data_IF_536300556607
#
_entry.id   IF_536300556607
#
_cell.length_a   1.000
_cell.length_b   1.000
_cell.length_c   1.000
_cell.angle_alpha   90.00
_cell.angle_beta   90.00
_cell.angle_gamma   90.00
#
_symmetry.space_group_name_H-M   'P 1'
#
loop_
_entity.id
_entity.type
_entity.pdbx_description
1 polymer ?
#
# COMPACT_ATOMS: atom_id res chain seq x y z
N UNK A 1 -19.63 14.42 -20.62
CA UNK A 1 -18.98 15.46 -19.62
C UNK A 1 -18.31 16.38 -20.87
N UNK A 2 -18.18 17.72 -20.80
CA UNK A 2 -17.16 18.50 -21.78
C UNK A 2 -16.39 18.23 -21.18
N UNK A 3 -14.97 17.74 -21.38
CA UNK A 3 -13.65 17.98 -20.78
C UNK A 3 -13.32 19.17 -20.51
N UNK A 4 -12.75 19.36 -19.22
CA UNK A 4 -11.97 21.09 -18.86
C UNK A 4 -10.88 21.07 -18.89
N UNK A 5 -9.43 21.62 -20.11
CA UNK A 5 -8.50 21.99 -19.95
C UNK A 5 -8.10 23.18 -19.50
N UNK A 6 -7.12 23.35 -18.36
CA UNK A 6 -6.30 24.56 -17.85
C UNK A 6 -5.46 24.36 -17.72
N UNK A 7 -4.51 25.27 -18.38
CA UNK A 7 -2.89 26.03 -18.29
C UNK A 7 -2.78 26.75 -16.90
N UNK A 8 -1.59 26.08 -16.20
CA UNK A 8 -1.05 26.62 -15.25
C UNK A 8 0.74 26.96 -15.48
N UNK A 9 0.73 28.52 -15.70
CA UNK A 9 2.11 28.77 -15.93
C UNK A 9 2.84 29.65 -14.63
N UNK A 10 2.10 29.87 -14.04
CA UNK A 10 2.63 30.29 -12.68
C UNK A 10 2.89 29.59 -11.73
N UNK A 11 4.29 29.53 -11.49
CA UNK A 11 5.12 28.22 -10.09
C UNK A 11 4.26 28.62 -8.88
N UNK A 12 4.00 30.20 -8.47
CA UNK A 12 3.50 30.27 -7.00
C UNK A 12 1.54 29.90 -6.88
N UNK A 13 1.00 28.97 -8.52
CA UNK A 13 0.20 28.59 -8.19
C UNK A 13 -0.45 27.74 -7.19
N UNK A 14 -1.75 27.87 -6.46
CA UNK A 14 -1.66 27.12 -4.91
C UNK A 14 -2.01 26.00 -4.98
N UNK A 15 -2.54 25.28 -6.83
CA UNK A 15 -2.46 24.01 -7.07
C UNK A 15 -1.29 23.35 -6.65
N UNK A 16 -0.54 24.26 -7.48
CA UNK A 16 1.23 23.61 -7.63
C UNK A 16 1.49 23.17 -6.63
N UNK A 17 1.50 24.56 -5.57
CA UNK A 17 2.06 24.18 -4.26
C UNK A 17 1.71 23.03 -3.38
N UNK A 18 0.28 23.15 -3.28
CA UNK A 18 -0.21 21.27 -2.79
C UNK A 18 0.16 20.12 -3.61
N UNK A 19 0.06 20.05 -4.55
CA UNK A 19 0.55 18.97 -5.25
C UNK A 19 1.69 18.36 -5.30
N UNK A 20 3.15 19.59 -5.00
CA UNK A 20 4.23 19.18 -5.03
C UNK A 20 4.14 19.07 -3.46
N UNK A 21 3.48 19.63 -2.28
CA UNK A 21 3.35 18.67 -0.98
C UNK A 21 2.94 17.03 -0.87
N UNK A 22 2.09 17.04 -2.03
CA UNK A 22 1.61 15.45 -1.92
C UNK A 22 2.30 14.78 -2.52
N UNK A 23 3.60 15.27 -3.23
CA UNK A 23 4.55 14.35 -4.03
C UNK A 23 6.09 14.04 -3.37
N UNK A 24 5.70 15.05 -2.05
CA UNK A 24 7.14 15.66 -1.00
C UNK A 24 6.74 14.48 0.04
N UNK A 25 5.74 15.06 0.76
CA UNK A 25 5.57 14.95 2.47
C UNK A 25 4.84 13.51 1.98
N UNK A 26 5.24 12.55 3.21
CA UNK A 26 4.60 11.09 3.14
C UNK A 26 3.17 11.15 4.05
N UNK A 27 2.62 12.41 4.46
CA UNK A 27 1.32 12.72 5.13
C UNK A 27 0.47 13.78 4.50
N UNK A 28 0.56 14.43 4.18
CA UNK A 28 0.17 15.41 3.37
C UNK A 28 -1.20 15.05 2.46
N UNK A 29 -1.47 13.86 2.19
CA UNK A 29 -2.83 13.32 2.02
C UNK A 29 -4.03 13.55 2.74
N UNK A 30 -3.38 13.13 4.38
CA UNK A 30 -4.77 13.19 5.43
C UNK A 30 -4.66 14.72 5.89
N UNK A 31 -4.20 15.66 5.24
CA UNK A 31 -4.49 17.09 5.73
C UNK A 31 -5.59 17.32 4.48
N UNK A 32 -4.65 16.86 3.19
CA UNK A 32 -5.32 17.60 1.87
C UNK A 32 -6.82 16.52 1.55
N UNK A 33 -6.97 15.17 1.98
CA UNK A 33 -7.99 14.85 1.87
C UNK A 33 -7.82 13.74 -0.02
N UNK A 34 -6.55 14.21 -0.26
CA UNK A 34 -6.03 13.58 -1.87
C UNK A 34 -4.76 13.10 -1.54
N UNK A 35 -4.36 12.03 -2.79
CA UNK A 35 -2.92 11.66 -2.58
C UNK A 35 -2.49 11.92 -4.60
N UNK A 36 -1.16 12.01 -5.06
CA UNK A 36 -0.81 11.76 -5.84
C UNK A 36 -0.03 10.38 -6.63
N UNK A 37 -0.17 10.25 -7.77
CA UNK A 37 0.11 9.34 -8.33
C UNK A 37 0.68 9.60 -9.46
N UNK A 38 2.47 9.09 -9.94
CA UNK A 38 3.33 10.05 -10.83
C UNK A 38 2.74 8.15 -11.62
N UNK A 39 3.04 9.07 -12.94
CA UNK A 39 3.32 7.62 -14.30
C UNK A 39 2.27 6.55 -14.32
N UNK A 40 2.75 6.89 -16.03
CA UNK A 40 1.61 5.58 -16.46
C UNK A 40 1.23 4.66 -16.07
N UNK A 41 2.31 3.72 -15.18
CA UNK A 41 1.89 2.36 -14.55
C UNK A 41 0.96 2.52 -13.73
N UNK A 42 1.46 3.35 -12.46
CA UNK A 42 0.61 3.14 -11.32
C UNK A 42 -0.55 3.52 -11.68
N UNK A 43 -1.23 4.81 -12.62
CA UNK A 43 -2.19 5.20 -12.86
C UNK A 43 -3.12 4.18 -13.87
N UNK A 44 -2.30 3.80 -14.98
CA UNK A 44 -3.01 2.35 -15.93
C UNK A 44 -3.86 1.52 -14.48
N UNK A 45 -3.07 1.09 -13.52
CA UNK A 45 -3.89 0.20 -12.74
C UNK A 45 -4.95 0.41 -11.72
N UNK A 46 -4.74 2.43 -11.36
CA UNK A 46 -6.02 2.27 -10.91
C UNK A 46 -7.00 2.50 -12.32
N UNK A 47 -7.06 2.97 -13.33
CA UNK A 47 -8.15 3.27 -14.28
C UNK A 47 -8.28 1.69 -14.49
N UNK A 48 -7.57 0.61 -14.33
CA UNK A 48 -8.11 -1.03 -15.16
C UNK A 48 -9.37 -1.23 -14.01
N UNK A 49 -9.07 -1.02 -12.50
CA UNK A 49 -9.68 -0.97 -11.74
C UNK A 49 -11.67 -0.14 -11.60
N UNK A 50 -11.21 0.47 -12.84
CA UNK A 50 -12.90 1.60 -12.55
C UNK A 50 -12.60 2.61 -11.49
N UNK A 51 -11.13 3.06 -11.00
CA UNK A 51 -10.75 3.95 -10.26
C UNK A 51 -10.53 5.80 -10.66
N UNK A 52 -11.59 6.44 -10.64
CA UNK A 52 -11.74 7.45 -11.21
C UNK A 52 -10.69 9.17 -10.98
N UNK A 53 -9.55 9.38 -11.18
CA UNK A 53 -9.19 10.39 -11.00
C UNK A 53 -9.87 11.60 -10.76
N UNK A 54 -9.70 12.66 -9.82
CA UNK A 54 -10.26 13.61 -9.70
C UNK A 54 -9.36 15.10 -10.78
N UNK A 55 -8.11 14.66 -10.59
CA UNK A 55 -7.72 15.58 -11.93
C UNK A 55 -6.45 14.94 -12.72
N UNK A 56 -6.64 15.03 -13.60
CA UNK A 56 -5.32 15.10 -14.50
C UNK A 56 -4.24 16.24 -15.05
N UNK A 57 -2.45 15.28 -14.54
CA UNK A 57 -1.91 16.52 -14.68
C UNK A 57 -0.63 16.21 -15.78
N UNK A 58 -0.66 16.58 -16.82
CA UNK A 58 0.48 16.35 -17.91
C UNK A 58 1.49 17.83 -18.08
N UNK A 59 2.39 17.01 -18.29
CA UNK A 59 3.49 18.28 -19.17
C UNK A 59 2.84 18.69 -20.71
N UNK A 60 3.54 19.82 -20.76
CA UNK A 60 3.19 20.69 -21.77
C UNK A 60 3.62 19.74 -23.20
N UNK A 61 4.65 19.53 -23.24
CA UNK A 61 5.36 18.14 -24.37
C UNK A 61 4.82 16.89 -24.36
N UNK A 62 3.97 16.45 -23.41
CA UNK A 62 2.94 15.23 -23.49
C UNK A 62 1.71 15.50 -23.52
N UNK A 63 1.08 16.50 -23.75
CA UNK A 63 -0.16 16.58 -23.62
C UNK A 63 -0.78 16.60 -24.77
N UNK A 64 -0.12 16.84 -25.82
CA UNK A 64 -0.61 16.70 -27.26
C UNK A 64 -0.39 15.33 -27.97
N UNK A 65 0.35 14.33 -26.82
CA UNK A 65 0.87 13.09 -27.59
C UNK A 65 -0.11 12.41 -26.04
N UNK A 66 -0.60 12.70 -25.64
CA UNK A 66 -1.35 11.61 -24.32
C UNK A 66 -2.53 10.96 -25.05
N UNK A 67 -2.72 10.15 -24.73
CA UNK A 67 -3.83 9.01 -25.25
C UNK A 67 -5.17 9.27 -24.61
N UNK A 68 -6.24 8.94 -25.22
CA UNK A 68 -7.21 10.01 -25.65
C UNK A 68 -7.93 9.38 -23.90
N UNK A 69 -7.76 7.65 -23.87
CA UNK A 69 -7.92 7.42 -22.58
C UNK A 69 -7.61 8.51 -21.23
N UNK A 70 -6.28 8.64 -21.50
CA UNK A 70 -5.38 9.12 -20.08
C UNK A 70 -6.81 10.57 -20.38
N UNK A 71 -6.67 11.39 -20.99
CA UNK A 71 -6.95 12.94 -21.16
C UNK A 71 -8.35 12.57 -20.70
N UNK A 72 -9.62 12.02 -20.82
CA UNK A 72 -11.07 11.39 -20.14
C UNK A 72 -10.68 10.83 -19.26
N UNK A 73 -9.78 10.29 -18.63
CA UNK A 73 -9.94 9.54 -17.03
C UNK A 73 -10.31 10.58 -16.25
N UNK A 74 -10.02 12.20 -16.27
CA UNK A 74 -10.55 12.96 -14.71
C UNK A 74 -11.39 14.24 -15.50
N UNK A 75 -12.30 14.47 -15.05
CA UNK A 75 -12.94 15.45 -15.02
C UNK A 75 -12.24 16.95 -15.70
N UNK A 76 -10.86 16.99 -14.95
CA UNK A 76 -10.29 18.14 -15.09
C UNK A 76 -8.94 17.86 -15.37
N UNK A 77 -8.25 18.49 -16.59
CA UNK A 77 -6.76 18.15 -17.08
C UNK A 77 -6.38 19.98 -16.48
N UNK A 78 -5.11 19.33 -16.09
CA UNK A 78 -4.14 20.39 -15.79
C UNK A 78 -3.01 20.10 -16.47
N UNK A 79 -2.30 21.40 -17.54
CA UNK A 79 -1.45 21.15 -18.64
C UNK A 79 -0.35 22.37 -17.52
N UNK A 80 0.69 21.86 -17.57
CA UNK A 80 2.41 22.44 -16.88
C UNK A 80 3.20 22.64 -17.88
N UNK A 81 3.90 23.54 -17.57
CA UNK A 81 5.56 23.50 -18.34
C UNK A 81 6.54 22.00 -17.81
N UNK A 82 7.27 21.98 -18.46
CA UNK A 82 7.37 20.46 -18.08
C UNK A 82 9.00 20.66 -16.89
N UNK A 83 9.53 22.00 -16.56
CA UNK A 83 9.99 22.12 -15.77
C UNK A 83 9.07 22.16 -14.16
N UNK A 84 8.29 23.02 -14.68
CA UNK A 84 7.08 22.36 -13.18
C UNK A 84 6.94 21.08 -12.72
N UNK A 85 6.48 20.59 -13.79
CA UNK A 85 6.46 19.04 -13.67
C UNK A 85 7.98 18.69 -13.22
N UNK A 86 8.92 18.86 -13.30
CA UNK A 86 10.24 18.17 -12.65
C UNK A 86 10.38 18.56 -11.61
N UNK A 87 9.75 19.44 -11.29
CA UNK A 87 9.61 20.26 -9.69
C UNK A 87 8.83 19.29 -8.77
N UNK A 88 7.92 18.90 -9.45
CA UNK A 88 7.12 18.14 -8.18
C UNK A 88 7.38 16.81 -8.44
N UNK A 89 7.80 16.48 -9.68
CA UNK A 89 8.30 14.86 -9.48
C UNK A 89 8.97 14.52 -8.54
N UNK A 90 8.82 13.27 -7.49
CA UNK A 90 9.46 12.78 -6.44
C UNK A 90 10.43 11.88 -7.41
N UNK A 91 10.57 11.41 -8.67
CA UNK A 91 11.59 10.93 -9.11
C UNK A 91 12.55 11.35 -9.69
N UNK A 92 14.13 10.45 -10.08
CA UNK A 92 14.96 10.68 -10.52
C UNK A 92 15.15 10.87 -12.09
N UNK A 93 13.93 10.46 -12.70
CA UNK A 93 13.73 10.49 -14.23
C UNK A 93 12.00 10.52 -14.26
N UNK A 94 11.94 12.23 -13.93
CA UNK A 94 10.30 12.43 -14.01
C UNK A 94 9.47 11.83 -14.79
N UNK A 95 8.07 11.28 -14.59
CA UNK A 95 7.15 11.43 -15.83
C UNK A 95 6.86 12.31 -16.18
N UNK A 96 6.03 12.65 -17.59
CA UNK A 96 5.46 13.50 -18.08
C UNK A 96 3.79 13.41 -17.74
N UNK A 97 3.46 12.66 -17.08
CA UNK A 97 1.45 12.70 -16.36
C UNK A 97 1.61 12.14 -14.98
N UNK A 98 0.44 12.59 -14.56
CA UNK A 98 0.28 11.82 -13.29
C UNK A 98 -1.42 12.15 -12.98
N UNK A 99 -1.87 11.69 -12.12
CA UNK A 99 -3.09 11.38 -11.37
C UNK A 99 -3.21 12.05 -9.73
N UNK A 100 -4.13 12.85 -9.91
CA UNK A 100 -5.00 13.44 -8.15
C UNK A 100 -6.11 12.18 -8.28
N UNK A 101 -5.81 11.82 -6.57
CA UNK A 101 -7.17 11.06 -6.12
C UNK A 101 -7.45 11.50 -4.83
N UNK A 102 -8.78 11.48 -4.82
CA UNK A 102 -9.57 12.14 -3.57
C UNK A 102 -9.49 10.63 -2.45
N UNK A 103 -8.67 10.75 -1.40
CA UNK A 103 -8.27 9.57 -0.76
C UNK A 103 -9.62 9.27 -0.06
N UNK A 104 -10.04 8.06 -0.36
CA UNK A 104 -10.91 6.96 0.46
C UNK A 104 -11.35 7.26 2.02
N UNK A 105 -12.82 6.82 1.82
CA UNK A 105 -12.99 7.27 3.71
C UNK A 105 -12.62 5.98 4.25
N UNK A 106 -11.99 6.13 4.89
CA UNK A 106 -11.75 5.29 6.26
C UNK A 106 -12.21 4.39 6.49
N UNK A 107 -12.58 2.99 5.57
CA UNK A 107 -12.95 2.08 5.86
C UNK A 107 -13.34 0.98 7.15
N UNK A 108 -14.37 0.43 7.85
CA UNK A 108 -14.47 0.12 9.32
C UNK A 108 -13.50 -1.17 8.68
N UNK A 109 -13.03 -1.64 10.41
CA UNK A 109 -12.37 -3.13 10.06
C UNK A 109 -13.11 -4.02 10.34
N UNK A 110 -13.04 -4.88 9.09
CA UNK A 110 -14.35 -6.60 8.59
C UNK A 110 -13.56 -7.62 9.55
N UNK A 111 -14.63 -8.08 10.66
CA UNK A 111 -13.59 -8.70 11.43
C UNK A 111 -13.69 -10.07 10.71
N UNK A 112 -13.96 -10.78 9.83
CA UNK A 112 -13.82 -12.05 8.90
C UNK A 112 -13.30 -12.47 7.62
N UNK A 113 -12.83 -10.92 7.20
CA UNK A 113 -11.70 -10.40 6.09
C UNK A 113 -10.22 -11.55 6.62
N UNK A 114 -9.66 -11.92 5.35
CA UNK A 114 -8.49 -12.03 5.93
C UNK A 114 -7.50 -10.88 5.54
N UNK A 115 -6.88 -10.57 6.64
CA UNK A 115 -5.65 -9.45 6.91
C UNK A 115 -4.29 -9.38 7.29
N UNK A 116 -3.66 -8.30 7.01
CA UNK A 116 -2.30 -8.13 7.05
C UNK A 116 -2.67 -7.20 8.54
N UNK A 117 -1.74 -7.52 9.29
CA UNK A 117 -1.64 -6.44 10.37
C UNK A 117 -0.09 -5.66 10.66
N UNK A 118 0.17 -4.58 10.37
CA UNK A 118 1.49 -3.96 10.05
C UNK A 118 1.41 -2.94 11.32
N UNK A 119 2.21 -3.64 12.24
CA UNK A 119 2.82 -3.42 13.47
C UNK A 119 4.18 -2.81 13.53
N UNK A 120 4.27 -1.02 13.17
CA UNK A 120 5.33 -0.38 13.45
C UNK A 120 6.18 -0.86 12.16
N UNK A 121 5.39 -1.46 11.26
CA UNK A 121 6.84 -1.48 10.03
C UNK A 121 7.01 0.19 9.35
N UNK A 122 8.37 0.75 9.44
CA UNK A 122 8.38 1.99 9.11
C UNK A 122 9.26 2.29 7.81
N UNK A 123 9.67 1.34 7.38
CA UNK A 123 10.03 1.00 5.36
C UNK A 123 9.07 0.95 4.99
N UNK A 124 9.25 2.31 3.74
CA UNK A 124 7.64 2.65 2.82
C UNK A 124 8.02 1.28 1.72
N UNK A 125 9.35 0.75 1.52
CA UNK A 125 9.14 0.23 0.63
C UNK A 125 8.80 -1.25 0.97
N UNK A 126 9.06 -2.02 2.40
CA UNK A 126 8.71 -3.02 3.02
C UNK A 126 7.38 -3.12 3.18
N UNK A 127 6.64 -1.72 3.35
CA UNK A 127 4.72 -1.55 3.47
C UNK A 127 4.43 -2.08 2.05
N UNK A 128 5.08 -1.33 0.74
CA UNK A 128 4.62 -0.78 -0.04
C UNK A 128 4.50 -2.67 -1.01
N UNK A 129 5.55 -3.42 -0.58
CA UNK A 129 5.63 -4.82 -0.96
C UNK A 129 5.02 -5.63 0.09
N UNK A 130 4.86 -5.58 0.78
CA UNK A 130 3.34 -6.15 1.67
C UNK A 130 1.91 -6.21 1.06
N UNK A 131 1.79 -4.44 0.61
CA UNK A 131 0.71 -4.42 -0.03
C UNK A 131 0.51 -5.42 -1.17
N UNK A 132 1.60 -5.38 -1.96
CA UNK A 132 1.94 -6.32 -3.24
C UNK A 132 1.48 -7.63 -3.26
N UNK A 133 2.00 -8.31 -2.20
CA UNK A 133 2.25 -9.36 -1.86
C UNK A 133 0.65 -10.46 -1.03
N UNK A 134 -0.12 -9.13 -0.25
CA UNK A 134 -1.19 -9.25 0.25
C UNK A 134 -2.16 -9.16 -1.12
N UNK A 135 -1.96 -8.12 -1.42
CA UNK A 135 -3.03 -8.28 -3.08
C UNK A 135 -3.03 -9.25 -3.55
N UNK A 136 -1.54 -9.79 -3.97
CA UNK A 136 -1.48 -11.18 -5.27
C UNK A 136 -1.53 -12.20 -4.21
N UNK A 137 -1.99 -13.04 -2.91
CA UNK A 137 -2.21 -13.64 -2.05
C UNK A 137 -3.69 -13.33 -1.71
N UNK A 138 -4.50 -12.83 -2.17
CA UNK A 138 -6.03 -12.57 -1.83
C UNK A 138 -6.30 -11.94 -0.36
N UNK A 139 -5.30 -11.46 0.23
CA UNK A 139 -5.44 -10.53 1.77
C UNK A 139 -6.00 -9.58 1.12
N UNK A 140 -7.55 -9.39 1.68
CA UNK A 140 -8.07 -8.20 1.22
C UNK A 140 -8.13 -6.85 1.96
N UNK A 141 -7.59 -7.21 3.69
CA UNK A 141 -7.57 -5.68 4.50
C UNK A 141 -6.39 -5.48 5.11
N UNK A 142 -5.30 -4.31 4.90
CA UNK A 142 -4.73 -3.61 5.39
C UNK A 142 -4.72 -3.17 6.55
N UNK A 143 -4.34 -3.68 7.99
CA UNK A 143 -4.25 -2.90 9.16
C UNK A 143 -3.09 -2.50 9.79
N UNK A 144 -3.08 -1.12 9.58
CA UNK A 144 -2.23 -0.44 9.98
C UNK A 144 -1.73 0.23 11.37
N UNK A 145 -1.27 -0.49 11.89
CA UNK A 145 -1.42 0.15 13.71
C UNK A 145 -0.55 1.75 13.87
N UNK A 146 -0.44 2.55 14.60
CA UNK A 146 0.20 3.60 15.26
C UNK A 146 1.56 3.22 15.11
N UNK A 147 2.23 4.57 14.40
CA UNK A 147 3.75 4.18 13.78
C UNK A 147 4.31 3.46 13.21
N UNK A 148 3.32 2.36 11.89
CA UNK A 148 3.48 2.07 10.78
C UNK A 148 3.80 3.17 9.37
N UNK A 149 4.44 3.14 8.84
CA UNK A 149 4.58 4.00 7.75
C UNK A 149 3.14 4.06 7.06
N UNK A 150 2.90 5.98 6.51
CA UNK A 150 1.92 6.54 5.75
C UNK A 150 1.53 5.38 4.69
N UNK A 151 0.50 5.03 4.41
CA UNK A 151 0.03 3.83 3.30
C UNK A 151 0.04 4.44 2.03
N UNK A 152 -0.64 5.53 2.16
CA UNK A 152 -0.71 6.51 0.83
C UNK A 152 0.07 7.48 0.70
N UNK A 153 1.29 7.36 1.16
CA UNK A 153 2.69 8.15 0.99
C UNK A 153 3.40 7.94 -0.47
N UNK A 154 3.45 8.58 -1.45
CA UNK A 154 4.17 8.50 -2.22
C UNK A 154 5.12 7.57 -2.31
N UNK A 155 6.05 7.26 -1.79
CA UNK A 155 7.02 6.11 -1.48
C UNK A 155 5.99 4.73 -1.26
N UNK A 156 5.05 4.50 -0.41
CA UNK A 156 4.60 3.33 -0.39
C UNK A 156 3.41 2.83 -1.57
N UNK A 157 2.88 4.19 -2.35
CA UNK A 157 2.26 4.00 -3.56
C UNK A 157 3.22 3.67 -4.52
N UNK A 158 4.66 4.41 -4.59
CA UNK A 158 5.17 3.76 -5.99
C UNK A 158 5.53 1.80 -5.36
N UNK A 159 6.07 1.84 -4.24
CA UNK A 159 6.12 0.35 -3.71
C UNK A 159 5.51 -0.64 -4.00
N UNK A 160 3.80 -0.25 -4.03
CA UNK A 160 2.60 -0.65 -3.75
C UNK A 160 2.30 -0.92 -5.69
N UNK A 161 3.16 -0.70 -6.29
CA UNK A 161 2.79 -0.86 -7.63
C UNK A 161 1.36 -1.11 -8.29
N UNK A 162 0.04 -0.31 -7.46
CA UNK A 162 -0.80 -0.02 -8.05
C UNK A 162 -2.15 -1.43 -7.08
N UNK A 163 -0.83 -1.77 -6.00
CA UNK A 163 -1.78 -2.85 -4.95
C UNK A 163 -3.12 -2.35 -4.35
N UNK A 164 -2.90 -1.08 -3.47
CA UNK A 164 -3.94 -0.13 -3.48
C UNK A 164 -5.47 0.06 -3.75
N UNK A 165 -5.18 -0.48 -5.09
CA UNK A 165 -6.81 -0.12 -5.68
C UNK A 165 -7.66 -1.35 -5.70
N UNK A 166 -7.13 -2.59 -4.74
CA UNK A 166 -7.54 -3.80 -4.71
C UNK A 166 -7.94 -4.02 -3.26
N UNK A 167 -7.10 -2.89 -2.31
CA UNK A 167 -7.10 -3.57 -0.73
C UNK A 167 -7.74 -2.44 -0.23
N UNK A 168 -8.60 -2.89 0.89
CA UNK A 168 -8.98 -1.97 2.47
C UNK A 168 -7.54 -1.67 3.00
N UNK A 169 -7.56 -0.48 3.17
CA UNK A 169 -6.45 0.52 3.76
C UNK A 169 -7.15 0.71 5.16
N UNK A 170 -6.56 0.92 6.10
CA UNK A 170 -6.84 1.11 7.53
C UNK A 170 -5.70 1.50 8.28
N UNK A 171 -5.83 2.94 8.58
CA UNK A 171 -4.49 3.17 9.14
C UNK A 171 -4.41 3.79 10.82
N UNK A 172 -3.56 3.74 11.51
CA UNK A 172 -3.98 4.49 12.52
C UNK A 172 -4.29 3.55 13.88
N UNK A 173 -5.04 2.58 13.58
CA UNK A 173 -5.37 1.52 14.42
C UNK A 173 -5.11 1.40 15.64
N UNK A 174 -5.48 1.22 16.86
CA UNK A 174 -5.07 0.98 18.20
C UNK A 174 -5.23 -0.33 18.44
N UNK A 175 -4.18 -0.90 19.13
CA UNK A 175 -4.10 -2.58 19.90
C UNK A 175 -5.23 -2.85 19.77
N UNK A 176 -6.32 -2.71 20.60
CA UNK A 176 -7.22 -3.04 21.36
C UNK A 176 -8.73 -2.78 20.48
N UNK A 177 -8.07 -2.17 19.25
CA UNK A 177 -9.72 -2.47 17.83
C UNK A 177 -9.16 -3.70 17.21
N UNK A 178 -8.28 -4.55 17.62
CA UNK A 178 -8.09 -5.53 16.93
C UNK A 178 -8.88 -6.36 17.43
N UNK A 179 -9.20 -6.66 18.89
CA UNK A 179 -10.68 -7.49 19.47
C UNK A 179 -11.88 -7.61 18.54
N UNK A 180 -11.38 -6.55 17.66
CA UNK A 180 -12.90 -6.70 17.00
C UNK A 180 -12.51 -7.71 15.57
N UNK A 181 -11.48 -8.09 15.71
CA UNK A 181 -11.51 -9.32 14.71
C UNK A 181 -12.09 -10.81 14.82
N UNK A 182 -12.48 -11.51 14.23
CA UNK A 182 -13.00 -12.74 14.50
C UNK A 182 -12.23 -13.86 13.66
N UNK A 183 -11.23 -13.73 13.44
CA UNK A 183 -10.45 -14.81 13.14
C UNK A 183 -8.93 -14.86 13.66
N UNK A 184 -8.15 -15.66 13.46
CA UNK A 184 -7.08 -16.24 14.22
C UNK A 184 -6.18 -15.02 13.32
N UNK A 185 -5.11 -14.59 14.99
CA UNK A 185 -4.10 -13.68 14.69
C UNK A 185 -2.56 -14.55 14.64
N UNK A 186 -1.59 -14.34 13.36
CA UNK A 186 -0.86 -15.29 13.11
C UNK A 186 0.82 -14.37 13.30
N UNK A 187 1.48 -15.09 13.93
CA UNK A 187 2.37 -14.00 14.11
C UNK A 187 3.54 -14.50 13.79
N UNK A 188 4.31 -14.12 13.10
CA UNK A 188 6.05 -14.40 12.28
C UNK A 188 7.06 -14.01 13.55
N UNK A 189 7.75 -14.87 14.38
CA UNK A 189 8.68 -15.16 15.45
C UNK A 189 10.02 -15.97 14.95
N UNK A 190 11.28 -15.19 15.58
CA UNK A 190 12.30 -16.17 14.96
C UNK A 190 12.32 -17.30 16.43
N UNK A 191 11.90 -16.92 17.06
CA UNK A 191 12.52 -17.83 18.40
C UNK A 191 11.25 -18.70 19.10
N UNK A 192 9.57 -18.56 18.29
CA UNK A 192 8.93 -19.13 18.89
C UNK A 192 8.01 -19.82 18.23
N UNK A 193 7.30 -20.87 18.42
CA UNK A 193 6.04 -21.68 17.52
C UNK A 193 6.72 -22.59 16.88
N UNK A 194 5.70 -23.27 15.70
CA UNK A 194 6.32 -24.08 14.83
C UNK A 194 6.97 -23.69 13.39
N UNK A 195 7.63 -24.59 12.73
CA UNK A 195 8.41 -23.69 11.40
C UNK A 195 6.95 -23.94 10.36
N UNK A 196 7.15 -22.88 9.82
CA UNK A 196 6.01 -22.64 8.69
C UNK A 196 5.27 -24.11 7.87
N UNK A 197 6.80 -24.60 7.15
CA UNK A 197 6.68 -26.38 6.43
C UNK A 197 5.42 -27.47 7.58
N UNK A 198 6.03 -27.03 8.64
CA UNK A 198 5.41 -28.20 9.59
C UNK A 198 4.11 -27.77 9.37
N UNK A 199 3.96 -26.38 9.58
CA UNK A 199 2.32 -26.14 10.18
C UNK A 199 1.60 -26.59 9.29
N UNK A 200 2.12 -26.09 7.53
CA UNK A 200 1.58 -26.66 6.78
C UNK A 200 1.09 -28.22 6.64
N UNK A 201 2.09 -28.82 6.50
CA UNK A 201 2.00 -30.75 6.43
C UNK A 201 0.89 -30.75 7.88
N UNK A 202 0.90 -29.80 9.29
CA UNK A 202 -0.21 -30.65 10.14
C UNK A 202 -1.11 -30.27 9.70
N UNK A 203 -1.36 -29.21 9.21
CA UNK A 203 -2.91 -28.75 8.38
C UNK A 203 -3.21 -27.74 9.34
N UNK A 204 -2.23 -27.05 10.19
CA UNK A 204 -2.23 -25.72 11.40
C UNK A 204 -2.58 -24.50 11.15
N UNK A 205 -2.72 -24.39 9.34
CA UNK A 205 -2.62 -22.86 8.83
C UNK A 205 -4.55 -22.78 8.98
N UNK A 206 -4.93 -21.70 9.55
CA UNK A 206 -6.52 -22.05 9.29
C UNK A 206 -6.82 -21.24 7.78
N UNK A 207 -7.79 -21.39 7.68
CA UNK A 207 -8.50 -20.94 6.21
C UNK A 207 -8.00 -19.64 6.06
N UNK A 208 -8.87 -18.73 7.17
CA UNK A 208 -8.83 -16.99 6.69
C UNK A 208 -8.16 -16.88 7.76
N UNK A 209 -7.54 -16.33 8.63
CA UNK A 209 -6.62 -15.12 9.43
C UNK A 209 -5.84 -13.94 9.09
N UNK A 210 -5.65 -13.42 10.52
CA UNK A 210 -4.87 -12.22 10.25
C UNK A 210 -3.04 -12.19 10.34
N UNK A 211 -2.52 -12.04 9.41
CA UNK A 211 -0.78 -12.06 9.53
C UNK A 211 -0.51 -10.90 10.19
N UNK A 212 0.43 -11.04 11.41
CA UNK A 212 0.56 -9.95 12.01
C UNK A 212 2.79 -9.86 12.05
N UNK A 213 3.11 -8.63 10.99
CA UNK A 213 4.49 -7.98 10.59
C UNK A 213 5.02 -7.38 11.54
N UNK A 214 6.13 -7.34 12.40
CA UNK A 214 6.33 -6.34 12.98
C UNK A 214 7.61 -5.15 13.02
N UNK A 215 8.11 -4.76 13.60
CA UNK A 215 9.47 -3.62 12.88
C UNK A 215 10.29 -4.25 12.55
N UNK A 216 11.23 -3.69 11.95
CA UNK A 216 12.26 -4.80 10.90
C UNK A 216 13.32 -5.07 12.10
N UNK A 217 13.52 -4.07 12.87
CA UNK A 217 14.30 -4.08 14.16
C UNK A 217 13.90 -5.30 15.35
N UNK A 218 12.87 -4.61 15.92
CA UNK A 218 11.95 -5.41 17.21
C UNK A 218 11.23 -6.27 17.07
N UNK A 219 10.86 -6.67 15.65
CA UNK A 219 9.88 -7.46 15.52
C UNK A 219 7.79 -7.33 15.93
N UNK A 220 7.58 -7.74 16.40
CA UNK A 220 6.24 -8.07 16.44
C UNK A 220 5.91 -7.80 18.16
N UNK A 221 5.20 -6.22 18.77
CA UNK A 221 5.25 -5.86 19.91
C UNK A 221 4.92 -7.33 20.73
N UNK A 222 4.75 -7.40 22.07
CA UNK A 222 4.52 -8.35 23.21
C UNK A 222 3.25 -8.26 23.11
N UNK A 223 2.50 -7.29 23.07
CA UNK A 223 1.21 -7.03 23.28
C UNK A 223 0.30 -7.57 22.53
N UNK A 224 1.02 -7.85 20.84
CA UNK A 224 0.19 -8.22 19.81
C UNK A 224 0.75 -9.20 19.55
N UNK A 225 1.77 -9.85 20.30
CA UNK A 225 2.18 -11.69 20.18
C UNK A 225 1.34 -12.08 21.24
N UNK A 226 0.92 -11.41 22.44
CA UNK A 226 -0.16 -12.39 23.59
C UNK A 226 -1.50 -12.38 23.05
N UNK A 227 -1.92 -11.75 21.85
CA UNK A 227 -3.40 -11.78 21.09
C UNK A 227 -3.17 -13.38 19.96
N UNK A 228 -1.88 -13.40 19.61
CA UNK A 228 -1.88 -14.34 19.15
C UNK A 228 -2.26 -15.67 19.25
N UNK A 229 -2.75 -15.95 18.21
CA UNK A 229 -3.53 -18.17 17.96
C UNK A 229 -2.15 -18.75 17.84
N UNK A 230 -1.47 -18.35 16.78
CA UNK A 230 -0.75 -19.41 16.28
C UNK A 230 0.63 -18.22 16.02
N UNK A 231 1.66 -18.81 16.87
CA UNK A 231 3.66 -18.44 16.59
C UNK A 231 4.14 -19.33 15.23
N UNK A 232 4.45 -18.95 14.10
CA UNK A 232 4.98 -19.44 13.23
C UNK A 232 6.41 -18.90 12.92
N UNK A 233 7.06 -19.71 12.52
CA UNK A 233 8.31 -19.64 12.43
C UNK A 233 9.28 -19.68 10.75
N UNK A 234 9.85 -19.11 10.00
CA UNK A 234 10.22 -19.15 8.61
C UNK A 234 11.65 -20.22 8.99
N UNK A 235 11.83 -21.16 8.20
CA UNK A 235 13.37 -21.88 8.58
C UNK A 235 14.12 -21.33 8.22
N UNK A 236 15.56 -21.26 8.31
CA UNK A 236 16.28 -20.80 7.83
C UNK A 236 17.56 -21.31 7.80
N UNK A 237 17.95 -22.35 7.13
CA UNK A 237 19.52 -23.28 7.43
C UNK A 237 20.46 -23.00 6.43
N UNK A 238 20.57 -20.77 6.03
CA UNK A 238 21.44 -20.31 5.91
C UNK A 238 22.36 -20.02 7.54
N UNK A 239 21.65 -19.62 8.96
CA UNK A 239 22.16 -19.50 9.98
C UNK A 239 22.06 -18.48 10.01
N UNK A 240 20.84 -17.30 9.11
CA UNK A 240 20.99 -16.23 9.09
C UNK A 240 19.77 -15.63 10.12
N UNK A 241 20.16 -14.65 11.32
CA UNK A 241 19.38 -14.05 12.83
C UNK A 241 17.99 -13.81 12.12
N UNK A 242 17.32 -13.41 10.60
CA UNK A 242 16.19 -12.76 10.38
C UNK A 242 16.16 -12.85 8.68
N UNK A 243 14.64 -12.42 8.14
CA UNK A 243 15.01 -12.33 7.21
C UNK A 243 14.30 -10.95 7.20
N UNK A 244 14.07 -10.18 5.73
CA UNK A 244 13.54 -8.50 5.67
C UNK A 244 11.86 -9.41 5.67
N UNK A 245 11.29 -7.82 6.16
CA UNK A 245 9.68 -8.69 6.75
C UNK A 245 9.19 -8.59 5.44
N UNK A 246 9.20 -7.78 4.17
CA UNK A 246 8.53 -7.69 3.32
C UNK A 246 8.19 -9.57 2.63
N UNK A 247 9.61 -9.98 2.64
CA UNK A 247 9.98 -11.47 2.25
C UNK A 247 9.38 -12.43 2.80
N UNK A 248 9.43 -12.31 4.71
CA UNK A 248 8.49 -12.96 5.54
C UNK A 248 7.38 -12.72 5.16
N UNK A 249 6.48 -11.68 5.06
CA UNK A 249 5.36 -12.05 4.49
C UNK A 249 4.88 -12.19 3.46
N UNK A 250 5.85 -12.33 2.09
CA UNK A 250 5.54 -12.96 1.19
C UNK A 250 5.26 -14.46 1.26
N UNK A 251 6.28 -14.58 1.77
CA UNK A 251 6.67 -16.32 2.23
C UNK A 251 4.85 -17.20 3.01
N UNK A 252 4.80 -16.15 4.07
CA UNK A 252 3.79 -16.89 4.84
C UNK A 252 2.65 -16.64 4.82
N UNK A 253 2.50 -15.43 3.54
CA UNK A 253 0.86 -15.30 2.75
C UNK A 253 0.95 -16.33 1.99
N UNK A 254 1.43 -16.42 0.90
CA UNK A 254 1.86 -17.43 -0.22
C UNK A 254 1.03 -19.03 0.48
N UNK A 255 1.87 -19.45 1.36
CA UNK A 255 1.81 -20.52 2.26
C UNK A 255 0.24 -20.12 2.37
N UNK A 256 -0.26 -19.22 3.51
CA UNK A 256 -1.74 -19.43 3.48
C UNK A 256 -3.05 -19.96 2.60
N UNK A 257 -2.79 -18.61 1.25
CA UNK A 257 -3.07 -18.91 -0.03
C UNK A 257 -2.97 -20.30 -0.74
N UNK A 258 -1.81 -20.85 -0.75
CA UNK A 258 -1.48 -22.51 -0.84
C UNK A 258 -1.97 -23.37 -0.41
N UNK A 259 -2.38 -23.04 0.87
CA UNK A 259 -2.56 -24.68 2.31
C UNK A 259 -4.24 -24.82 1.95
N UNK A 260 -4.93 -23.89 1.33
CA UNK A 260 -6.47 -24.31 0.75
C UNK A 260 -6.74 -24.39 -0.46
N UNK A 261 -5.68 -24.11 -1.34
CA UNK A 261 -5.46 -25.05 -2.52
C UNK A 261 -6.43 -26.33 -3.14
N UNK A 262 -7.20 -27.14 -3.71
CA UNK A 262 -6.89 -28.59 -3.69
C UNK A 262 -5.68 -28.71 -4.45
N UNK A 263 -5.38 -30.31 -4.29
CA UNK A 263 -3.68 -30.49 -4.67
C UNK A 263 -3.83 -31.14 -5.99
#
# INVERSE_FOLDING_TARGET
MTMQVQHITSRDNAFLKDLRRLSQDNTAYRKQGRFWVEGDHLCRAALVRGVQPSVGIFSESFWPLAPVEWAQAAIKNIVIPDAFFHDISGLESPASMGFVFDLPQSAALQPQMASVILDRVQDAGNVGSILRSASAFGFKQIIALKGTAALWSPKVLRAGMGAHWGLQLIEGVALSELDKLDIPILVTSSHRGSFLHQALQNKELPTTCAWALGHEGQGVSEALEAMASLHVRIAQPGGEESLNVAAAAAICLHASATASLPG
#
